data_IF_840059510544
#
_entry.id   IF_840059510544
#
_cell.length_a   1.000
_cell.length_b   1.000
_cell.length_c   1.000
_cell.angle_alpha   90.00
_cell.angle_beta   90.00
_cell.angle_gamma   90.00
#
_symmetry.space_group_name_H-M   'P 1'
#
loop_
_entity.id
_entity.type
_entity.pdbx_description
1 polymer ?
#
# COMPACT_ATOMS: atom_id res chain seq x y z
N UNK A 1 -21.04 -16.28 13.52
CA UNK A 1 -20.54 -15.86 15.13
C UNK A 1 -19.40 -17.09 15.49
N UNK A 2 -18.42 -16.62 16.23
CA UNK A 2 -17.18 -17.86 16.35
C UNK A 2 -16.21 -17.09 15.80
N UNK A 3 -15.32 -16.27 15.62
CA UNK A 3 -14.07 -16.71 15.97
C UNK A 3 -13.81 -14.68 16.03
N UNK A 4 -13.82 -14.37 17.37
CA UNK A 4 -12.63 -13.29 17.93
C UNK A 4 -13.17 -13.38 19.36
N UNK A 5 -13.56 -14.31 20.36
CA UNK A 5 -13.46 -14.00 22.03
C UNK A 5 -12.13 -13.95 22.74
N UNK A 6 -11.16 -13.69 21.99
CA UNK A 6 -9.86 -13.20 23.24
C UNK A 6 -9.28 -12.30 23.02
N UNK A 7 -9.75 -10.87 22.60
CA UNK A 7 -9.19 -9.64 23.08
C UNK A 7 -9.61 -9.27 24.43
N UNK A 8 -8.58 -9.71 25.08
CA UNK A 8 -8.50 -8.30 26.06
C UNK A 8 -8.38 -7.17 25.66
N UNK A 9 -8.74 -6.49 26.33
CA UNK A 9 -8.48 -4.44 25.90
C UNK A 9 -7.13 -4.72 26.57
N UNK A 10 -5.92 -4.28 25.75
CA UNK A 10 -4.71 -4.03 26.28
C UNK A 10 -4.94 -2.63 26.35
N UNK A 11 -5.27 -2.83 27.85
CA UNK A 11 -4.99 -1.37 28.67
C UNK A 11 -3.47 -1.64 28.96
N UNK A 12 -2.65 -0.28 27.90
CA UNK A 12 -1.55 0.03 28.34
C UNK A 12 -1.62 0.33 30.01
N UNK A 13 -0.86 -0.84 30.98
CA UNK A 13 -0.50 -0.09 32.20
C UNK A 13 0.87 0.89 32.04
N UNK A 14 0.47 1.96 32.34
CA UNK A 14 1.18 3.14 31.89
C UNK A 14 1.26 3.90 33.44
N UNK A 15 2.53 2.96 33.20
CA UNK A 15 3.33 2.81 35.14
C UNK A 15 3.62 4.89 34.87
N UNK A 16 2.32 5.20 36.04
CA UNK A 16 2.40 6.34 36.10
C UNK A 16 3.50 7.27 36.75
N UNK A 17 4.35 6.58 37.00
CA UNK A 17 5.87 7.26 37.48
C UNK A 17 6.80 7.74 36.25
N UNK A 18 6.93 7.93 35.14
CA UNK A 18 7.68 7.90 34.47
C UNK A 18 6.98 9.31 32.99
N UNK A 19 6.02 10.36 33.87
CA UNK A 19 5.90 10.89 33.25
C UNK A 19 7.02 11.86 32.40
N UNK A 20 6.48 11.57 31.12
CA UNK A 20 7.35 12.69 30.29
C UNK A 20 7.45 14.13 30.74
N UNK A 21 8.37 13.99 31.40
CA UNK A 21 9.29 15.82 32.33
C UNK A 21 9.17 16.94 31.13
N UNK A 22 9.12 16.95 30.57
CA UNK A 22 8.94 17.79 29.15
C UNK A 22 8.65 17.73 27.57
N UNK A 23 6.87 16.79 27.48
CA UNK A 23 6.05 16.63 26.03
C UNK A 23 5.32 16.28 26.51
N UNK A 24 4.22 17.10 26.69
CA UNK A 24 2.82 16.99 26.79
C UNK A 24 1.97 15.58 26.08
N UNK A 25 1.29 14.91 27.10
CA UNK A 25 0.96 13.84 26.44
C UNK A 25 0.15 13.85 25.42
N UNK A 26 -0.89 14.62 24.81
CA UNK A 26 -1.16 15.34 23.26
C UNK A 26 -0.39 15.56 22.24
N UNK A 27 0.91 16.07 22.55
CA UNK A 27 2.00 16.70 21.79
C UNK A 27 2.80 15.07 21.47
N UNK A 28 2.69 14.22 22.58
CA UNK A 28 3.31 12.64 22.24
C UNK A 28 2.11 11.86 20.99
N UNK A 29 0.72 12.55 21.04
CA UNK A 29 -0.06 11.39 20.04
C UNK A 29 -0.20 12.28 18.65
N UNK A 30 0.21 13.49 18.15
CA UNK A 30 0.38 14.21 17.30
C UNK A 30 2.32 13.93 16.48
N UNK A 31 2.99 12.91 17.33
CA UNK A 31 4.09 12.36 17.23
C UNK A 31 4.30 11.25 16.59
N UNK A 32 2.95 10.79 17.00
CA UNK A 32 2.67 8.98 16.94
C UNK A 32 1.60 8.87 15.56
N UNK A 33 1.45 9.90 15.59
CA UNK A 33 -0.06 10.08 13.97
C UNK A 33 0.47 10.46 12.85
N UNK A 34 0.26 9.40 11.83
CA UNK A 34 0.62 9.34 10.54
C UNK A 34 -0.30 10.05 10.23
N UNK A 35 0.85 11.15 9.10
CA UNK A 35 0.07 12.21 8.36
C UNK A 35 0.55 12.00 6.97
N UNK A 36 0.07 12.98 6.29
CA UNK A 36 0.21 12.60 4.50
C UNK A 36 1.97 12.24 4.57
N UNK A 37 2.64 12.38 5.12
CA UNK A 37 4.06 12.29 5.19
C UNK A 37 4.55 10.45 5.10
N UNK A 38 3.77 9.51 5.41
CA UNK A 38 3.71 8.41 5.28
C UNK A 38 3.06 8.25 4.12
N UNK A 39 2.03 8.37 3.73
CA UNK A 39 1.22 7.88 2.14
C UNK A 39 2.58 8.79 1.43
N UNK A 40 3.45 9.73 1.44
CA UNK A 40 4.56 9.93 0.57
C UNK A 40 5.79 8.84 0.71
N UNK A 41 5.89 7.94 2.05
CA UNK A 41 6.81 7.25 2.16
C UNK A 41 6.03 5.82 1.47
N UNK A 42 4.84 5.18 1.86
CA UNK A 42 4.16 4.60 0.94
C UNK A 42 4.34 4.42 -0.64
N UNK A 43 3.70 5.88 -1.00
CA UNK A 43 4.20 5.95 -2.44
C UNK A 43 5.74 5.77 -2.57
N UNK A 44 6.17 6.16 -2.15
CA UNK A 44 7.76 6.09 -2.52
C UNK A 44 8.34 5.14 -2.82
N UNK A 45 8.07 3.68 -1.56
CA UNK A 45 8.09 2.35 -1.73
C UNK A 45 7.44 2.12 -3.26
N UNK A 46 6.04 2.65 -3.18
CA UNK A 46 5.14 1.83 -3.70
C UNK A 46 5.62 2.24 -5.46
N UNK A 47 5.98 3.32 -5.68
CA UNK A 47 7.17 4.12 -6.99
C UNK A 47 8.65 3.53 -7.08
N UNK A 48 9.13 3.12 -6.45
CA UNK A 48 9.94 1.69 -6.50
C UNK A 48 9.37 0.77 -7.06
N UNK A 49 8.28 0.07 -6.52
CA UNK A 49 7.46 -1.20 -7.31
C UNK A 49 6.94 -0.98 -9.01
N UNK A 50 6.57 0.21 -9.11
CA UNK A 50 6.36 0.92 -10.16
C UNK A 50 7.01 1.34 -11.22
N UNK A 51 8.43 1.62 -11.14
CA UNK A 51 9.55 1.96 -11.51
C UNK A 51 10.20 0.61 -12.12
N UNK A 52 10.84 -0.27 -11.11
CA UNK A 52 10.39 -1.28 -11.71
C UNK A 52 9.94 -2.52 -12.72
N UNK A 53 7.77 -2.04 -12.31
CA UNK A 53 7.03 -2.45 -13.53
C UNK A 53 7.00 -2.21 -14.67
N UNK A 54 7.90 -1.18 -15.17
CA UNK A 54 7.86 -0.04 -16.46
C UNK A 54 9.50 -0.67 -16.98
N UNK A 55 10.32 -1.11 -16.95
CA UNK A 55 11.71 -0.87 -17.21
C UNK A 55 12.47 -2.28 -17.57
N UNK A 56 11.54 -2.67 -18.97
CA UNK A 56 12.47 -4.05 -20.31
C UNK A 56 13.72 -3.50 -20.53
N UNK A 57 13.72 -2.17 -20.42
CA UNK A 57 14.98 -2.04 -21.29
C UNK A 57 15.61 -0.37 -21.00
N UNK A 58 15.12 0.12 -19.61
CA UNK A 58 16.05 0.80 -18.83
C UNK A 58 16.70 0.29 -17.82
N UNK A 59 18.04 -0.63 -17.99
CA UNK A 59 19.53 -0.71 -17.23
C UNK A 59 19.89 0.93 -17.60
N UNK A 60 20.39 1.36 -16.63
CA UNK A 60 21.00 2.65 -16.57
C UNK A 60 20.23 3.70 -17.10
N UNK A 61 19.04 4.05 -15.81
CA UNK A 61 19.51 5.76 -15.83
C UNK A 61 19.12 5.84 -14.37
N UNK A 62 20.37 6.27 -13.69
CA UNK A 62 20.42 6.77 -12.19
C UNK A 62 19.47 7.98 -11.79
N UNK A 63 17.99 7.87 -12.37
CA UNK A 63 17.02 9.20 -11.79
C UNK A 63 16.44 8.64 -10.57
N UNK A 64 15.93 7.79 -10.34
CA UNK A 64 15.19 7.54 -8.79
C UNK A 64 16.41 6.38 -8.00
N UNK A 65 17.35 5.75 -8.71
CA UNK A 65 18.09 5.59 -7.76
C UNK A 65 19.24 7.11 -7.47
N UNK A 66 19.24 7.71 -8.48
CA UNK A 66 20.36 8.69 -8.23
C UNK A 66 19.87 9.91 -7.79
N UNK A 67 18.02 9.74 -7.02
CA UNK A 67 17.67 10.80 -6.16
C UNK A 67 17.39 9.87 -4.76
N UNK A 68 17.94 8.89 -4.92
CA UNK A 68 17.75 8.05 -3.32
C UNK A 68 19.21 7.55 -2.82
N UNK A 69 20.35 7.30 -4.03
CA UNK A 69 21.81 7.35 -3.79
C UNK A 69 22.54 9.10 -3.87
N UNK A 70 21.80 9.98 -4.29
CA UNK A 70 21.71 11.28 -3.74
C UNK A 70 20.68 11.63 -2.55
N UNK A 71 20.93 10.83 -1.39
CA UNK A 71 20.22 11.44 -0.47
C UNK A 71 21.80 12.23 0.08
N UNK A 72 21.33 13.50 -0.30
CA UNK A 72 22.27 14.60 0.21
C UNK A 72 23.23 14.29 1.45
N UNK A 73 23.84 14.92 0.58
CA UNK A 73 24.97 14.38 1.90
C UNK A 73 24.71 15.14 3.29
N UNK A 74 24.05 16.19 3.33
CA UNK A 74 23.37 16.83 4.13
C UNK A 74 22.31 16.54 4.84
N UNK A 75 21.80 15.32 4.75
CA UNK A 75 20.92 14.55 4.79
C UNK A 75 21.60 13.03 6.04
N UNK A 76 22.54 12.88 5.14
CA UNK A 76 23.25 11.66 6.14
C UNK A 76 24.29 12.20 6.85
N UNK A 77 24.82 13.27 7.13
CA UNK A 77 25.03 14.60 8.52
C UNK A 77 24.51 14.10 9.04
N UNK A 78 22.81 14.96 8.74
CA UNK A 78 21.82 15.38 9.84
C UNK A 78 21.37 13.99 10.16
N UNK A 79 21.29 12.64 9.60
CA UNK A 79 20.58 11.52 10.82
C UNK A 79 21.14 11.42 11.81
N UNK A 80 23.19 11.43 11.90
CA UNK A 80 23.15 10.68 13.07
C UNK A 80 23.25 12.33 14.23
N UNK A 81 22.58 13.35 14.08
CA UNK A 81 22.12 14.62 14.87
C UNK A 81 20.87 14.35 15.37
N UNK A 82 20.34 13.72 15.29
CA UNK A 82 18.85 13.59 15.44
C UNK A 82 19.01 12.62 16.65
N UNK A 83 18.64 13.89 18.04
CA UNK A 83 18.46 12.61 19.20
C UNK A 83 17.75 11.70 19.09
N UNK A 84 16.44 11.48 18.56
CA UNK A 84 15.43 10.29 18.96
C UNK A 84 14.94 9.84 17.48
N UNK A 85 14.67 9.06 17.35
CA UNK A 85 13.88 8.75 16.14
C UNK A 85 12.85 7.55 16.34
N UNK A 86 11.96 7.08 15.27
CA UNK A 86 11.08 5.92 15.24
C UNK A 86 11.46 4.98 13.99
N UNK A 87 11.83 3.81 14.01
CA UNK A 87 12.00 3.04 13.01
C UNK A 87 10.39 2.61 12.07
N UNK A 88 10.38 2.99 10.77
CA UNK A 88 9.82 2.83 9.50
C UNK A 88 9.99 1.87 8.42
N UNK A 89 8.83 0.31 8.73
CA UNK A 89 9.43 -0.54 8.09
C UNK A 89 8.37 -1.57 7.01
N UNK A 90 8.61 -1.48 5.95
CA UNK A 90 7.52 -2.07 4.93
C UNK A 90 8.50 -3.27 3.64
N UNK A 91 7.65 -4.25 3.70
CA UNK A 91 8.55 -5.56 2.84
C UNK A 91 7.66 -5.59 1.60
N UNK A 92 8.47 -5.98 0.52
CA UNK A 92 8.75 -5.58 -1.27
C UNK A 92 9.13 -6.28 -1.81
N UNK A 93 8.02 -6.67 -2.50
CA UNK A 93 8.81 -7.80 -3.87
C UNK A 93 9.02 -6.97 -5.00
N UNK A 94 10.35 -7.69 -5.74
CA UNK A 94 10.31 -6.46 -6.71
C UNK A 94 9.99 -7.73 -8.13
N UNK A 95 10.02 -7.15 -9.30
CA UNK A 95 9.62 -7.57 -10.63
C UNK A 95 10.45 -9.40 -10.70
N UNK A 96 11.25 -9.50 -10.33
CA UNK A 96 11.58 -10.62 -10.24
C UNK A 96 11.91 -11.25 -9.19
N UNK A 97 10.96 -11.19 -7.98
CA UNK A 97 10.51 -12.10 -7.00
C UNK A 97 11.09 -11.89 -5.67
N UNK A 98 11.92 -11.14 -5.82
CA UNK A 98 13.06 -10.76 -4.63
C UNK A 98 12.30 -9.75 -3.95
N UNK A 99 12.44 -10.44 -2.63
CA UNK A 99 11.98 -9.64 -1.71
C UNK A 99 12.73 -8.95 -1.02
N UNK A 100 12.29 -7.59 -0.73
CA UNK A 100 13.25 -6.68 -0.28
C UNK A 100 12.62 -5.63 0.86
N UNK A 101 13.54 -5.31 2.18
CA UNK A 101 13.24 -4.49 3.09
C UNK A 101 13.16 -3.10 2.61
N UNK A 102 12.32 -2.30 2.68
CA UNK A 102 12.57 -0.46 2.76
C UNK A 102 12.30 0.01 4.16
N UNK A 103 13.54 0.17 4.67
CA UNK A 103 13.57 1.15 5.65
C UNK A 103 14.00 2.48 5.76
N UNK A 104 13.11 3.12 6.74
CA UNK A 104 12.76 4.50 6.90
C UNK A 104 13.08 4.72 8.45
N UNK A 105 13.18 5.98 8.97
CA UNK A 105 13.10 6.89 9.82
C UNK A 105 12.30 7.93 9.99
N UNK A 106 11.64 7.86 11.06
CA UNK A 106 11.04 9.62 11.45
C UNK A 106 11.25 9.94 12.58
N UNK A 107 12.17 11.31 12.31
CA UNK A 107 12.77 12.19 13.36
C UNK A 107 12.44 13.43 13.47
N UNK A 108 12.48 14.06 14.45
CA UNK A 108 12.43 15.46 14.96
C UNK A 108 13.44 16.56 14.82
N UNK A 109 13.23 17.31 13.90
CA UNK A 109 14.19 18.75 14.32
C UNK A 109 14.03 19.69 15.59
N UNK A 110 14.92 20.25 15.65
CA UNK A 110 15.20 21.17 17.20
C UNK A 110 13.96 22.18 17.34
N UNK A 111 13.10 22.43 16.27
CA UNK A 111 11.63 22.85 16.08
C UNK A 111 10.53 22.34 16.34
N UNK A 112 10.36 20.93 16.44
CA UNK A 112 10.03 19.85 16.81
C UNK A 112 9.17 19.98 15.02
N UNK A 113 9.66 20.04 14.10
CA UNK A 113 8.88 19.54 12.73
C UNK A 113 9.64 17.89 12.20
N UNK A 114 8.85 17.29 11.99
CA UNK A 114 8.79 16.12 11.63
C UNK A 114 9.37 15.76 10.51
N UNK A 115 10.54 14.72 10.20
CA UNK A 115 11.04 14.21 8.93
C UNK A 115 10.49 12.95 9.04
N UNK A 116 10.56 12.48 7.54
CA UNK A 116 10.97 10.95 7.13
C UNK A 116 11.81 10.87 6.22
N UNK A 117 12.99 10.27 6.65
CA UNK A 117 14.31 10.21 5.70
C UNK A 117 13.92 7.87 5.31
N UNK A 118 13.98 7.83 4.22
CA UNK A 118 13.89 6.21 3.41
C UNK A 118 15.13 6.33 3.61
N UNK A 119 16.09 5.24 4.22
CA UNK A 119 17.44 4.97 4.27
C UNK A 119 17.12 4.12 2.97
N UNK A 120 16.69 3.22 2.71
CA UNK A 120 16.25 2.35 1.38
C UNK A 120 15.49 0.92 1.44
N UNK A 121 15.67 0.69 0.04
CA UNK A 121 15.01 -0.82 -0.05
C UNK A 121 16.43 -1.72 0.21
N UNK A 122 16.65 -2.73 1.07
CA UNK A 122 17.63 -3.95 1.03
C UNK A 122 16.98 -5.09 0.35
N UNK A 123 17.58 -5.90 -0.33
CA UNK A 123 17.76 -7.29 -0.66
C UNK A 123 17.38 -8.00 0.93
N UNK A 124 16.53 -9.38 1.09
CA UNK A 124 16.29 -9.87 2.27
C UNK A 124 16.92 -11.01 1.35
N UNK A 125 17.56 -11.94 2.08
CA UNK A 125 18.07 -13.43 2.14
C UNK A 125 17.17 -14.26 1.88
N UNK A 126 16.35 -14.30 3.40
CA UNK A 126 15.22 -14.63 3.73
C UNK A 126 13.66 -14.10 4.56
N UNK A 127 13.06 -14.48 4.58
CA UNK A 127 11.85 -13.68 5.29
C UNK A 127 11.64 -13.70 6.84
N UNK A 128 12.34 -14.43 7.16
CA UNK A 128 12.53 -14.60 8.91
C UNK A 128 12.92 -13.50 9.59
N UNK A 129 12.06 -13.09 10.61
CA UNK A 129 12.41 -12.25 11.54
C UNK A 129 13.79 -12.04 12.22
N UNK A 130 14.49 -12.49 12.40
CA UNK A 130 15.72 -12.56 12.29
C UNK A 130 16.61 -12.32 11.42
N UNK A 131 16.61 -12.48 9.93
CA UNK A 131 17.35 -11.98 8.91
C UNK A 131 16.51 -10.49 9.05
N UNK A 132 15.74 -10.55 9.08
CA UNK A 132 15.09 -8.59 9.22
C UNK A 132 15.63 -7.83 9.91
N UNK A 133 15.45 -8.65 10.98
CA UNK A 133 15.84 -7.56 12.54
C UNK A 133 17.95 -7.29 12.53
N UNK A 134 18.65 -8.62 11.88
CA UNK A 134 20.09 -8.18 11.37
C UNK A 134 19.95 -6.88 10.20
N UNK A 135 19.30 -7.50 9.51
CA UNK A 135 19.10 -6.17 8.52
C UNK A 135 19.02 -4.83 9.06
N UNK A 136 17.87 -4.51 9.90
CA UNK A 136 17.99 -3.20 10.29
C UNK A 136 18.62 -3.09 10.96
N UNK A 137 19.64 -3.35 11.54
CA UNK A 137 20.42 -3.16 13.07
C UNK A 137 21.94 -2.98 12.15
N UNK A 138 22.10 -3.49 10.96
CA UNK A 138 23.12 -3.37 10.34
C UNK A 138 22.89 -2.09 9.72
N UNK A 139 21.60 -1.60 8.72
CA UNK A 139 21.59 -0.51 8.04
C UNK A 139 21.44 0.88 8.97
N UNK A 140 21.19 0.95 10.07
CA UNK A 140 21.12 1.28 11.42
C UNK A 140 22.48 1.72 11.63
N UNK A 141 23.47 0.49 12.11
CA UNK A 141 24.64 1.16 12.08
C UNK A 141 25.70 1.75 10.99
N UNK A 142 25.45 1.42 9.64
CA UNK A 142 26.10 2.14 8.69
C UNK A 142 25.52 3.48 8.61
N UNK A 143 24.73 4.04 8.99
CA UNK A 143 23.62 5.30 8.94
C UNK A 143 24.11 5.86 10.54
N UNK A 144 24.98 5.53 11.24
CA UNK A 144 25.54 6.01 12.75
C UNK A 144 24.22 6.18 13.84
N UNK A 145 23.10 5.64 13.62
CA UNK A 145 21.90 5.93 14.28
C UNK A 145 21.97 4.78 15.60
N UNK A 146 21.68 5.14 16.39
CA UNK A 146 22.06 4.09 17.82
C UNK A 146 20.61 3.72 18.07
N UNK A 147 20.28 2.37 18.06
CA UNK A 147 19.03 2.14 18.86
C UNK A 147 18.79 2.06 20.12
N UNK A 148 19.49 3.10 20.76
CA UNK A 148 19.26 3.11 22.01
C UNK A 148 17.99 4.54 22.02
N UNK A 149 18.51 5.42 20.82
CA UNK A 149 17.70 6.45 20.41
C UNK A 149 16.16 6.35 19.67
N UNK A 150 15.90 4.96 19.26
CA UNK A 150 14.60 4.37 18.57
C UNK A 150 13.57 4.41 19.98
N UNK A 151 12.50 5.58 19.82
CA UNK A 151 11.10 5.54 20.69
C UNK A 151 10.10 5.01 19.72
N UNK A 152 10.10 4.84 18.70
CA UNK A 152 8.65 3.86 17.96
C UNK A 152 9.25 3.34 16.90
N UNK A 153 8.61 1.92 16.97
CA UNK A 153 8.47 1.01 15.62
C UNK A 153 6.98 0.95 14.39
N UNK A 154 7.09 0.62 13.68
CA UNK A 154 5.85 0.77 13.08
C UNK A 154 6.28 -0.17 11.60
N UNK A 155 5.50 -1.62 11.26
CA UNK A 155 5.34 -2.54 10.61
C UNK A 155 4.10 -2.49 9.42
N UNK A 156 4.38 -3.01 8.16
CA UNK A 156 3.26 -3.42 7.95
C UNK A 156 2.82 -5.21 8.60
N UNK A 157 1.14 -5.25 8.68
CA UNK A 157 1.24 -6.27 9.21
C UNK A 157 1.42 -7.46 10.53
N UNK A 158 0.50 -7.65 10.97
CA UNK A 158 0.06 -8.56 12.22
C UNK A 158 0.86 -8.75 13.42
N UNK A 159 0.18 -8.24 14.37
CA UNK A 159 -0.03 -8.34 15.55
C UNK A 159 1.01 -9.44 16.62
N UNK A 160 2.24 -8.94 16.63
CA UNK A 160 2.68 -9.47 18.16
C UNK A 160 2.54 -10.48 19.11
N UNK A 161 1.86 -11.73 18.83
CA UNK A 161 1.05 -12.54 19.29
C UNK A 161 1.13 -14.26 18.53
N UNK A 162 1.24 -14.67 17.28
CA UNK A 162 0.57 -15.07 16.53
C UNK A 162 0.58 -15.42 15.28
N UNK A 163 2.71 -15.93 15.06
CA UNK A 163 2.70 -16.94 14.10
C UNK A 163 4.09 -17.75 14.52
N UNK A 164 4.82 -18.45 12.92
CA UNK A 164 6.02 -19.09 12.90
C UNK A 164 7.16 -17.49 13.57
N UNK A 165 6.68 -16.31 12.96
CA UNK A 165 7.42 -15.46 12.83
C UNK A 165 7.00 -14.74 14.38
N UNK A 166 8.22 -15.17 15.61
CA UNK A 166 8.32 -14.88 16.67
C UNK A 166 8.73 -12.77 16.24
N UNK A 167 7.76 -12.63 16.03
CA UNK A 167 7.68 -10.93 15.50
C UNK A 167 8.54 -10.12 16.00
N UNK A 168 9.26 -9.15 14.11
CA UNK A 168 10.26 -8.37 14.26
C UNK A 168 10.01 -6.87 15.31
N UNK A 169 8.71 -6.97 15.76
CA UNK A 169 8.38 -5.91 16.56
C UNK A 169 9.16 -6.58 17.91
N UNK A 170 8.68 -7.69 18.21
CA UNK A 170 9.28 -8.54 19.61
C UNK A 170 10.57 -8.93 19.80
N UNK A 171 11.73 -9.02 18.95
CA UNK A 171 13.20 -8.95 18.49
C UNK A 171 13.88 -7.35 18.92
N UNK A 172 13.01 -6.65 18.46
CA UNK A 172 13.25 -5.16 18.55
C UNK A 172 12.66 -4.44 19.79
N UNK A 173 11.84 -5.02 20.48
CA UNK A 173 10.99 -5.03 21.52
C UNK A 173 12.25 -5.08 22.95
N UNK A 174 12.43 -6.34 22.52
CA UNK A 174 14.11 -7.15 23.39
C UNK A 174 15.30 -6.13 23.67
N UNK A 175 15.83 -5.50 22.34
CA UNK A 175 16.37 -4.86 21.99
C UNK A 175 16.22 -3.38 22.59
N UNK A 176 15.51 -2.72 22.43
CA UNK A 176 14.85 -1.89 23.01
C UNK A 176 13.50 -1.35 23.63
N UNK A 177 13.18 -1.91 24.43
CA UNK A 177 12.06 -1.40 25.88
C UNK A 177 11.49 -0.49 25.24
N UNK A 178 11.83 1.03 25.44
CA UNK A 178 11.53 2.47 24.98
C UNK A 178 10.78 2.34 23.58
N UNK A 179 11.24 1.56 22.56
CA UNK A 179 10.57 1.65 21.29
C UNK A 179 9.13 1.39 21.25
N UNK A 180 8.09 1.89 21.61
CA UNK A 180 6.62 1.78 20.94
C UNK A 180 6.09 1.79 19.71
N UNK A 181 4.91 0.68 19.81
CA UNK A 181 4.71 -0.18 18.67
C UNK A 181 3.81 0.67 18.01
N UNK A 182 3.39 1.22 16.80
CA UNK A 182 2.52 1.89 16.48
C UNK A 182 1.89 0.69 14.96
N UNK A 183 0.60 0.64 14.90
CA UNK A 183 0.21 -0.02 13.97
C UNK A 183 -0.05 0.70 12.80
N UNK A 184 0.20 0.06 11.50
CA UNK A 184 0.04 0.92 10.29
C UNK A 184 -1.25 1.15 10.19
N UNK A 185 -1.93 2.57 10.41
CA UNK A 185 -3.39 2.81 10.22
C UNK A 185 -3.27 2.69 8.90
N UNK A 186 -2.79 2.95 7.65
CA UNK A 186 -2.87 2.41 6.81
C UNK A 186 -3.89 0.83 6.45
N UNK A 187 -2.82 0.20 6.83
CA UNK A 187 -3.29 -1.33 6.46
C UNK A 187 -4.79 -1.69 7.94
N UNK A 188 -4.76 -1.15 8.86
CA UNK A 188 -6.35 -0.71 9.53
C UNK A 188 -7.47 -0.72 8.79
N UNK A 189 -7.25 0.16 7.96
CA UNK A 189 -8.21 1.30 7.24
C UNK A 189 -8.30 0.30 6.14
N UNK A 190 -7.27 -0.18 5.17
CA UNK A 190 -7.74 -1.49 4.97
C UNK A 190 -8.06 -2.66 4.98
N UNK A 191 -8.04 -3.10 5.97
CA UNK A 191 -8.79 -4.37 7.33
C UNK A 191 -10.51 -4.13 7.24
N UNK A 192 -10.32 -2.85 7.98
CA UNK A 192 -11.72 -2.30 8.10
C UNK A 192 -12.72 -2.28 6.75
N UNK A 193 -12.09 -1.35 5.70
CA UNK A 193 -12.42 -1.55 4.81
C UNK A 193 -13.22 -2.70 3.63
N UNK A 194 -12.05 -3.69 3.99
CA UNK A 194 -12.04 -5.45 3.10
C UNK A 194 -13.05 -5.97 4.57
N UNK A 195 -13.00 -6.02 5.32
CA UNK A 195 -14.33 -6.62 6.12
C UNK A 195 -15.36 -6.14 5.52
N UNK A 196 -15.72 -4.41 5.75
CA UNK A 196 -17.11 -4.04 5.64
C UNK A 196 -17.54 -3.98 3.95
N UNK A 197 -16.72 -4.14 3.30
CA UNK A 197 -17.10 -4.91 2.09
C UNK A 197 -17.61 -6.19 1.95
N UNK A 198 -16.92 -6.99 2.58
CA UNK A 198 -17.25 -8.47 2.46
C UNK A 198 -18.23 -9.06 3.07
N UNK A 199 -19.01 -8.10 4.30
CA UNK A 199 -20.43 -7.92 4.72
C UNK A 199 -21.22 -7.03 4.15
N UNK A 200 -21.22 -6.79 2.91
CA UNK A 200 -21.75 -6.52 1.99
C UNK A 200 -21.83 -6.51 0.80
N UNK A 201 -22.90 -7.50 -0.05
CA UNK A 201 -22.73 -8.66 -0.85
C UNK A 201 -23.12 -7.35 -2.16
N UNK A 202 -23.69 -6.50 -2.06
CA UNK A 202 -24.20 -5.58 -3.09
C UNK A 202 -22.88 -4.77 -3.58
N UNK A 203 -21.49 -4.46 -2.41
CA UNK A 203 -20.29 -4.34 -3.13
C UNK A 203 -19.23 -5.65 -2.96
N UNK A 204 -19.13 -6.14 -2.62
CA UNK A 204 -18.25 -7.29 -2.77
C UNK A 204 -18.59 -7.88 -4.25
N UNK A 205 -19.81 -7.90 -4.67
CA UNK A 205 -20.08 -9.03 -5.99
C UNK A 205 -20.06 -7.55 -6.78
N UNK A 206 -19.84 -6.41 -6.68
CA UNK A 206 -19.63 -5.30 -7.74
C UNK A 206 -17.89 -5.16 -7.60
N UNK A 207 -17.25 -5.67 -6.84
CA UNK A 207 -15.70 -5.83 -6.76
C UNK A 207 -15.58 -6.76 -7.48
N UNK A 208 -15.89 -7.99 -8.16
CA UNK A 208 -15.50 -9.37 -8.66
C UNK A 208 -16.17 -8.93 -10.16
N UNK A 209 -16.86 -7.99 -10.09
CA UNK A 209 -17.61 -7.78 -11.76
C UNK A 209 -16.70 -6.78 -12.21
N UNK A 210 -16.36 -5.64 -11.92
CA UNK A 210 -15.46 -4.56 -12.01
C UNK A 210 -13.88 -5.33 -12.29
N UNK A 211 -13.77 -6.31 -11.39
CA UNK A 211 -12.49 -6.86 -12.08
C UNK A 211 -12.50 -7.86 -13.36
N UNK A 212 -13.71 -8.84 -13.24
CA UNK A 212 -13.81 -9.46 -14.28
C UNK A 212 -14.38 -8.65 -15.90
N UNK A 213 -14.67 -7.65 -15.86
CA UNK A 213 -14.97 -7.04 -17.22
C UNK A 213 -13.67 -6.37 -17.17
N UNK A 214 -12.65 -5.69 -16.73
CA UNK A 214 -11.46 -5.25 -16.71
C UNK A 214 -10.62 -6.49 -17.08
N UNK A 215 -10.37 -7.37 -16.66
CA UNK A 215 -9.47 -8.92 -17.14
C UNK A 215 -9.96 -8.86 -18.31
N UNK A 216 -11.21 -9.18 -18.41
CA UNK A 216 -11.66 -9.54 -19.70
C UNK A 216 -11.47 -8.87 -21.27
N UNK A 217 -11.30 -7.34 -20.87
CA UNK A 217 -11.06 -6.54 -21.41
C UNK A 217 -9.67 -6.44 -22.07
N UNK A 218 -8.78 -6.37 -21.23
CA UNK A 218 -7.28 -6.13 -21.39
C UNK A 218 -6.90 -6.98 -21.20
N UNK A 219 -7.02 -8.68 -21.05
CA UNK A 219 -6.07 -9.49 -21.12
C UNK A 219 -6.03 -10.41 -22.78
N UNK A 220 -6.51 -8.97 -23.51
CA UNK A 220 -6.57 -9.51 -25.02
C UNK A 220 -6.30 -8.20 -25.53
N UNK A 221 -5.35 -8.47 -26.56
CA UNK A 221 -4.77 -6.94 -27.13
C UNK A 221 -5.49 -6.76 -28.25
N UNK A 222 -6.49 -7.61 -28.62
CA UNK A 222 -7.60 -7.33 -29.86
C UNK A 222 -8.48 -7.01 -29.15
N UNK A 223 -9.32 -6.86 -27.74
CA UNK A 223 -10.33 -6.70 -27.16
C UNK A 223 -9.80 -5.37 -27.41
N UNK A 224 -8.25 -4.57 -26.69
CA UNK A 224 -8.32 -3.66 -25.87
C UNK A 224 -8.01 -2.65 -27.33
N UNK A 225 -8.09 -3.24 -29.03
CA UNK A 225 -7.94 -2.53 -29.65
C UNK A 225 -9.07 -2.14 -30.22
N UNK A 226 -10.18 -2.85 -30.06
CA UNK A 226 -11.51 -2.67 -30.61
C UNK A 226 -12.21 -1.89 -29.50
N UNK A 227 -12.01 -1.69 -28.41
CA UNK A 227 -12.19 -0.31 -27.26
C UNK A 227 -11.95 1.05 -27.62
N UNK A 228 -10.79 0.87 -28.14
CA UNK A 228 -9.82 2.21 -28.69
C UNK A 228 -10.25 2.22 -30.01
N UNK A 229 -10.85 1.20 -30.97
CA UNK A 229 -11.32 1.67 -32.21
C UNK A 229 -12.53 2.25 -31.97
N UNK A 230 -13.45 1.66 -31.37
CA UNK A 230 -14.79 2.23 -30.79
C UNK A 230 -14.75 4.26 -29.99
N UNK A 231 -13.72 3.91 -28.93
CA UNK A 231 -13.56 5.56 -28.87
C UNK A 231 -13.14 6.65 -30.01
N UNK A 232 -12.42 6.16 -30.77
CA UNK A 232 -12.10 7.08 -32.02
C UNK A 232 -13.14 7.25 -32.87
N UNK A 233 -14.02 6.28 -33.21
CA UNK A 233 -15.04 6.22 -34.32
C UNK A 233 -16.30 7.70 -33.61
N UNK A 234 -16.43 6.87 -31.82
CA UNK A 234 -17.07 7.61 -31.41
C UNK A 234 -17.33 8.88 -30.75
N UNK A 235 -15.70 9.70 -30.81
CA UNK A 235 -14.56 10.56 -30.66
C UNK A 235 -15.34 10.71 -28.94
N UNK A 236 -15.14 9.54 -28.35
CA UNK A 236 -15.47 9.82 -26.91
C UNK A 236 -13.55 9.78 -26.03
N UNK A 237 -13.89 10.30 -24.75
CA UNK A 237 -12.63 10.32 -24.17
C UNK A 237 -12.50 8.70 -23.71
N UNK A 238 -10.95 8.00 -23.73
CA UNK A 238 -10.57 6.96 -23.61
C UNK A 238 -9.50 7.75 -22.43
N UNK A 239 -9.60 6.17 -21.37
CA UNK A 239 -8.64 5.97 -20.49
C UNK A 239 -7.90 4.88 -20.59
N UNK A 240 -6.61 4.26 -19.69
CA UNK A 240 -6.31 3.12 -20.11
C UNK A 240 -6.94 2.29 -18.62
N UNK A 241 -7.77 1.00 -18.90
CA UNK A 241 -8.24 0.33 -17.96
C UNK A 241 -7.18 0.09 -16.67
N UNK A 242 -7.80 0.43 -15.44
CA UNK A 242 -6.77 -0.19 -14.39
C UNK A 242 -6.89 -1.37 -13.98
N UNK A 243 -5.83 -2.23 -13.78
CA UNK A 243 -6.52 -3.57 -12.87
C UNK A 243 -6.48 -3.85 -11.85
N UNK A 244 -7.46 -3.72 -11.46
CA UNK A 244 -8.20 -4.40 -9.68
C UNK A 244 -7.31 -5.45 -9.36
N UNK A 245 -6.49 -5.32 -8.42
CA UNK A 245 -6.15 -6.12 -7.34
C UNK A 245 -6.39 -6.07 -5.90
N UNK A 246 -7.04 -7.43 -5.83
CA UNK A 246 -8.21 -6.95 -4.23
C UNK A 246 -7.10 -7.12 -3.09
N UNK A 247 -6.30 -7.34 -3.45
CA UNK A 247 -4.68 -7.37 -2.14
C UNK A 247 -4.05 -5.85 -1.88
N UNK A 248 -4.13 -5.41 -3.03
CA UNK A 248 -3.41 -3.62 -2.92
C UNK A 248 -4.54 -2.45 -3.29
N UNK A 249 -4.97 -1.98 -1.81
CA UNK A 249 -6.17 -0.55 -1.77
C UNK A 249 -5.84 -0.05 -2.52
N UNK A 250 -4.63 0.73 -2.77
CA UNK A 250 -4.47 1.93 -3.87
C UNK A 250 -4.30 1.71 -5.14
N UNK A 251 -5.01 0.62 -5.25
CA UNK A 251 -5.73 0.44 -6.75
C UNK A 251 -7.39 0.13 -7.18
N UNK A 252 -8.23 0.09 -6.15
CA UNK A 252 -9.16 -0.17 -6.35
C UNK A 252 -10.31 0.95 -6.80
N UNK A 253 -10.02 1.86 -5.82
CA UNK A 253 -10.33 3.36 -6.51
C UNK A 253 -10.11 3.97 -8.36
N UNK A 254 -9.04 3.84 -8.58
CA UNK A 254 -8.36 3.75 -9.64
C UNK A 254 -8.99 2.73 -11.03
N UNK A 255 -9.27 1.86 -10.23
CA UNK A 255 -9.80 0.57 -11.23
C UNK A 255 -11.31 1.23 -11.79
N UNK A 256 -12.39 1.21 -10.49
CA UNK A 256 -13.67 1.87 -10.38
C UNK A 256 -13.62 3.26 -11.35
N UNK A 257 -12.76 4.09 -11.18
CA UNK A 257 -12.67 5.77 -11.73
C UNK A 257 -12.57 5.13 -13.18
N UNK A 258 -11.38 4.51 -13.64
CA UNK A 258 -11.23 3.92 -15.07
C UNK A 258 -12.15 3.34 -15.94
N UNK A 259 -13.01 1.75 -14.77
CA UNK A 259 -14.15 1.46 -15.84
C UNK A 259 -15.32 2.76 -15.95
N UNK A 260 -15.39 3.59 -14.98
CA UNK A 260 -16.46 4.79 -15.19
C UNK A 260 -16.34 5.40 -16.12
N UNK A 261 -14.97 6.22 -16.76
CA UNK A 261 -14.71 7.02 -17.56
C UNK A 261 -15.36 6.10 -19.09
N UNK A 262 -14.37 4.62 -18.89
CA UNK A 262 -14.79 3.91 -20.38
C UNK A 262 -16.03 3.36 -20.33
N UNK A 263 -16.96 3.87 -19.29
CA UNK A 263 -18.30 2.86 -19.46
C UNK A 263 -18.84 2.26 -21.12
N UNK A 264 -19.13 3.49 -21.32
CA UNK A 264 -20.04 3.35 -22.25
C UNK A 264 -19.73 2.67 -23.59
N UNK A 265 -17.71 2.79 -24.19
CA UNK A 265 -17.24 2.32 -24.53
C UNK A 265 -16.87 0.73 -24.32
N UNK A 266 -16.96 0.47 -23.43
CA UNK A 266 -16.92 -0.99 -22.64
C UNK A 266 -18.30 -1.69 -23.15
N UNK A 267 -19.06 -1.32 -22.64
CA UNK A 267 -20.50 -1.63 -22.99
C UNK A 267 -20.47 -1.85 -24.60
N UNK A 268 -20.31 -0.73 -25.55
CA UNK A 268 -20.51 -1.28 -27.14
C UNK A 268 -19.02 -1.93 -27.38
N UNK A 269 -17.99 -2.24 -27.08
CA UNK A 269 -17.05 -3.17 -27.22
C UNK A 269 -17.45 -4.37 -26.71
N UNK A 270 -18.04 -4.54 -25.59
CA UNK A 270 -18.32 -5.78 -25.01
C UNK A 270 -20.09 -6.73 -26.41
N UNK A 271 -20.64 -5.70 -26.94
CA UNK A 271 -21.48 -5.59 -27.71
C UNK A 271 -20.84 -6.65 -29.05
N UNK A 272 -20.30 -5.78 -29.60
CA UNK A 272 -19.27 -6.03 -31.00
C UNK A 272 -18.88 -7.59 -30.63
N UNK A 273 -17.92 -7.87 -29.35
CA UNK A 273 -17.42 -9.04 -29.24
C UNK A 273 -18.48 -10.27 -28.58
N UNK A 274 -19.68 -10.10 -28.15
CA UNK A 274 -20.53 -11.10 -28.93
C UNK A 274 -20.71 -11.82 -29.94
N UNK A 275 -21.00 -11.50 -31.50
CA UNK A 275 -20.77 -11.91 -32.01
C UNK A 275 -19.32 -13.18 -32.56
N UNK A 276 -18.42 -12.89 -31.29
CA UNK A 276 -16.89 -13.73 -31.56
C UNK A 276 -17.74 -15.26 -31.01
N UNK A 277 -17.00 -16.12 -31.58
CA UNK A 277 -17.16 -17.35 -31.28
C UNK A 277 -16.76 -17.97 -30.43
N UNK A 278 -17.36 -19.18 -29.43
CA UNK A 278 -16.79 -19.96 -28.44
C UNK A 278 -17.08 -18.88 -27.46
N UNK A 279 -16.15 -19.26 -26.42
CA UNK A 279 -16.29 -19.41 -24.61
C UNK A 279 -16.30 -17.59 -24.82
N UNK A 280 -14.82 -16.72 -25.66
CA UNK A 280 -15.13 -15.52 -25.53
C UNK A 280 -16.84 -14.82 -25.84
N UNK A 281 -17.34 -14.97 -26.71
CA UNK A 281 -18.67 -14.73 -27.20
C UNK A 281 -20.03 -14.50 -25.76
N UNK A 282 -19.71 -15.73 -25.39
CA UNK A 282 -20.83 -16.00 -24.11
C UNK A 282 -20.37 -14.98 -23.27
N UNK A 283 -18.93 -15.36 -22.82
CA UNK A 283 -18.18 -14.15 -21.85
C UNK A 283 -18.80 -12.85 -22.08
N UNK A 284 -18.56 -12.28 -23.49
CA UNK A 284 -19.04 -10.66 -23.45
C UNK A 284 -20.28 -10.69 -23.65
N UNK A 285 -21.40 -11.37 -24.00
CA UNK A 285 -22.95 -10.82 -23.83
C UNK A 285 -23.45 -11.38 -22.21
N UNK A 286 -22.32 -12.08 -21.57
CA UNK A 286 -22.92 -11.87 -19.91
C UNK A 286 -22.36 -10.75 -19.49
N UNK A 287 -21.38 -10.41 -19.59
CA UNK A 287 -20.66 -9.23 -19.19
C UNK A 287 -21.86 -8.01 -19.71
N UNK A 288 -21.92 -7.79 -20.76
CA UNK A 288 -22.61 -6.83 -21.41
C UNK A 288 -24.03 -6.94 -20.69
N UNK A 289 -24.90 -7.97 -20.39
CA UNK A 289 -26.34 -8.02 -19.79
C UNK A 289 -26.11 -7.35 -18.53
N UNK A 290 -24.90 -7.80 -17.69
CA UNK A 290 -24.61 -7.30 -16.13
C UNK A 290 -24.10 -5.92 -16.50
N UNK A 291 -23.94 -5.29 -17.30
CA UNK A 291 -23.74 -3.81 -17.11
C UNK A 291 -24.41 -3.07 -17.92
N UNK A 292 -25.47 -3.72 -18.70
CA UNK A 292 -26.82 -3.18 -19.38
C UNK A 292 -28.26 -2.87 -17.67
N UNK A 293 -27.86 -3.77 -16.63
CA UNK A 293 -28.09 -2.96 -15.49
C UNK A 293 -28.36 -1.97 -14.66
N UNK A 294 -29.54 -1.76 -14.73
CA UNK A 294 -29.23 0.24 -13.81
C UNK A 294 -28.61 -0.66 -12.41
N UNK A 295 -28.67 -1.66 -12.01
CA UNK A 295 -27.96 -1.87 -10.49
C UNK A 295 -26.50 -1.84 -10.29
N UNK A 296 -25.75 -2.41 -11.70
CA UNK A 296 -25.20 -2.32 -11.88
C UNK A 296 -23.82 -1.47 -12.02
N UNK A 297 -24.50 -0.44 -13.02
CA UNK A 297 -24.10 1.47 -13.05
C UNK A 297 -24.37 2.00 -11.58
N UNK A 298 -25.47 1.78 -10.66
CA UNK A 298 -25.64 2.38 -9.64
C UNK A 298 -24.65 1.79 -8.30
N UNK A 299 -24.20 0.51 -8.44
CA UNK A 299 -23.22 0.49 -7.24
C UNK A 299 -21.80 0.60 -7.75
N UNK A 300 -21.25 0.72 -8.94
CA UNK A 300 -19.83 0.97 -9.42
C UNK A 300 -19.75 2.49 -9.01
N UNK A 301 -20.76 3.62 -8.79
CA UNK A 301 -20.27 4.32 -8.46
C UNK A 301 -20.37 5.07 -6.30
N UNK A 302 -21.41 4.61 -5.72
CA UNK A 302 -20.68 4.02 -4.52
C UNK A 302 -19.47 3.25 -4.16
N UNK A 303 -19.59 2.51 -4.91
CA UNK A 303 -18.03 1.39 -4.97
C UNK A 303 -16.82 2.69 -4.95
N UNK A 304 -16.71 2.94 -6.13
CA UNK A 304 -15.83 4.23 -6.20
C UNK A 304 -16.06 5.30 -5.21
N UNK A 305 -16.74 6.02 -4.79
CA UNK A 305 -17.18 7.16 -3.54
C UNK A 305 -16.39 6.11 -2.66
N UNK A 306 -16.59 5.03 -1.80
CA UNK A 306 -16.04 4.25 -1.16
C UNK A 306 -14.50 4.42 -0.75
N UNK A 307 -14.36 4.02 -1.65
CA UNK A 307 -13.15 3.72 -2.08
C UNK A 307 -11.85 4.80 -2.39
N UNK A 308 -12.25 5.96 -3.04
CA UNK A 308 -11.48 7.00 -3.32
C UNK A 308 -11.36 7.80 -1.64
N UNK A 309 -12.56 7.46 -0.53
CA UNK A 309 -12.36 8.07 0.56
C UNK A 309 -11.11 7.61 1.31
N UNK A 310 -11.17 6.32 0.83
CA UNK A 310 -9.95 5.66 1.65
C UNK A 310 -8.89 5.23 1.43
N UNK A 311 -8.36 5.37 -0.15
CA UNK A 311 -7.13 5.06 -1.38
C UNK A 311 -6.75 6.85 -0.74
#
# INVERSE_FOLDING_TARGET
MHCCNSSKPYHPVIDDELALTTIDKRSCQKWWFMDHSWLTFCKASFCIKQIQSNSKSFITDGFVIGRMQKQDLNIMNQIPKRKWFSLICDETCDESTLEQLCVGIRSLNDNYESFEDVLGPYELSRQNAETIVEVIFDILTRCGLNISACRGRNYDGVSSTSGIYGDVSALVLKKQSKAFFVHCNAHCLDLAVHDLTNECPTISNCILFVKDIIDFVRRSPKRLAILKEISNQLSMPYSNLTSLCPTRWTMRAESYNSLLINYELVQEALYTLIEEKGGPGIRANGLHEQMSKFYFFFRLKPGYLLFSATE
#
